data_IF_268684244865
#
_entry.id   IF_268684244865
#
_cell.length_a   1.000
_cell.length_b   1.000
_cell.length_c   1.000
_cell.angle_alpha   90.00
_cell.angle_beta   90.00
_cell.angle_gamma   90.00
#
_symmetry.space_group_name_H-M   'P 1'
#
loop_
_entity.id
_entity.type
_entity.pdbx_description
1 polymer ?
#
# COMPACT_ATOMS: atom_id res chain seq x y z
N UNK A 1 -63.54 12.14 29.03
CA UNK A 1 -62.31 12.88 28.29
C UNK A 1 -63.05 13.59 27.35
N UNK A 2 -62.49 15.32 27.46
CA UNK A 2 -63.02 16.32 26.69
C UNK A 2 -62.80 16.19 25.03
N UNK A 3 -63.47 15.97 24.21
CA UNK A 3 -63.34 16.06 22.22
C UNK A 3 -62.50 16.73 22.21
N UNK A 4 -62.70 18.69 23.10
CA UNK A 4 -61.53 19.77 22.32
C UNK A 4 -60.49 19.30 22.67
N UNK A 5 -59.84 18.95 23.67
CA UNK A 5 -58.55 18.46 24.33
C UNK A 5 -57.82 17.48 23.56
N UNK A 6 -58.18 16.47 22.52
CA UNK A 6 -58.07 15.24 22.11
C UNK A 6 -57.83 15.65 20.88
N UNK A 7 -58.47 16.93 20.37
CA UNK A 7 -58.61 17.45 18.69
C UNK A 7 -56.83 18.22 18.65
N UNK A 8 -57.03 19.22 19.83
CA UNK A 8 -56.10 20.06 20.38
C UNK A 8 -54.37 19.45 20.41
N UNK A 9 -54.54 17.95 21.04
CA UNK A 9 -52.99 17.23 21.31
C UNK A 9 -52.69 17.01 19.54
N UNK A 10 -53.81 16.47 18.79
CA UNK A 10 -53.48 16.13 17.66
C UNK A 10 -53.41 16.65 16.22
N UNK A 11 -53.58 18.07 16.45
CA UNK A 11 -53.09 19.25 15.71
C UNK A 11 -51.62 19.63 16.12
N UNK A 12 -51.70 19.82 17.31
CA UNK A 12 -50.29 19.76 17.65
C UNK A 12 -49.57 18.81 17.56
N UNK A 13 -49.22 17.69 17.52
CA UNK A 13 -48.59 16.54 16.94
C UNK A 13 -48.07 16.54 15.83
N UNK A 14 -49.53 17.06 15.01
CA UNK A 14 -49.08 16.91 13.55
C UNK A 14 -48.45 17.88 12.96
N UNK A 15 -48.56 19.61 13.35
CA UNK A 15 -47.46 20.61 13.16
C UNK A 15 -45.96 20.24 13.67
N UNK A 16 -45.90 19.55 14.97
CA UNK A 16 -44.22 19.27 15.30
C UNK A 16 -43.69 18.07 13.95
N UNK A 17 -44.34 17.21 13.35
CA UNK A 17 -43.74 16.26 12.77
C UNK A 17 -43.92 17.03 11.19
N UNK A 18 -44.30 18.26 11.02
CA UNK A 18 -44.40 19.27 9.83
C UNK A 18 -43.13 20.05 9.86
N UNK A 19 -42.86 20.21 11.14
CA UNK A 19 -41.77 21.54 11.12
C UNK A 19 -40.28 20.88 11.67
N UNK A 20 -40.22 19.49 11.85
CA UNK A 20 -39.06 18.49 11.99
C UNK A 20 -38.45 17.87 10.59
N UNK A 21 -39.99 18.03 9.66
CA UNK A 21 -39.30 17.81 7.93
C UNK A 21 -38.63 18.63 7.20
N UNK A 22 -38.64 20.25 7.99
CA UNK A 22 -38.29 21.67 7.41
C UNK A 22 -37.13 21.80 8.00
N UNK A 23 -36.79 20.75 8.78
CA UNK A 23 -34.93 21.43 9.61
C UNK A 23 -33.87 20.73 8.48
N UNK A 24 -33.49 21.51 7.70
CA UNK A 24 -32.29 20.91 7.22
C UNK A 24 -30.70 20.56 8.03
N UNK A 25 -30.59 19.33 7.51
CA UNK A 25 -29.37 19.10 8.48
C UNK A 25 -28.08 20.01 7.87
N UNK A 26 -27.68 20.93 8.30
CA UNK A 26 -25.90 21.15 7.43
C UNK A 26 -25.44 20.16 7.85
N UNK A 27 -25.37 18.93 6.73
CA UNK A 27 -24.11 18.35 7.37
C UNK A 27 -22.71 19.18 6.36
N UNK A 28 -21.72 20.15 7.12
CA UNK A 28 -20.75 21.06 6.29
C UNK A 28 -20.01 19.67 5.69
N UNK A 29 -19.79 19.88 4.52
CA UNK A 29 -19.21 19.58 3.55
C UNK A 29 -17.31 19.81 4.26
N UNK A 30 -16.69 19.16 4.73
CA UNK A 30 -15.47 19.30 4.89
C UNK A 30 -14.39 19.14 3.25
N UNK A 31 -14.22 20.45 3.40
CA UNK A 31 -13.24 21.08 2.06
C UNK A 31 -11.62 20.83 2.36
N UNK A 32 -11.06 19.89 2.25
CA UNK A 32 -9.91 19.54 2.69
C UNK A 32 -9.71 21.01 1.24
N UNK A 33 -9.74 21.79 1.72
CA UNK A 33 -8.56 23.10 1.00
C UNK A 33 -7.10 22.74 1.54
N UNK A 34 -6.04 22.64 0.89
CA UNK A 34 -4.95 22.33 1.84
C UNK A 34 -4.74 23.84 1.73
N UNK A 35 -4.79 23.83 3.44
CA UNK A 35 -4.09 25.61 3.85
C UNK A 35 -2.61 25.16 2.98
N UNK A 36 -2.34 26.45 2.74
CA UNK A 36 -1.28 26.49 2.24
C UNK A 36 -0.02 26.61 2.68
N UNK A 37 0.38 25.10 3.27
CA UNK A 37 1.62 24.90 4.19
C UNK A 37 2.74 24.95 2.46
N UNK A 38 3.08 25.87 2.66
CA UNK A 38 4.78 25.64 1.90
C UNK A 38 5.71 24.36 2.51
N UNK A 39 5.24 23.32 2.17
CA UNK A 39 5.96 22.02 1.08
C UNK A 39 7.68 22.56 1.01
N UNK A 40 8.52 22.60 1.95
CA UNK A 40 9.86 22.83 1.47
C UNK A 40 10.30 22.72 0.37
N UNK A 41 9.94 22.69 -0.67
CA UNK A 41 10.27 22.14 -2.07
C UNK A 41 11.59 21.92 -2.80
N UNK A 42 12.07 20.50 -2.44
CA UNK A 42 12.91 20.03 -2.75
C UNK A 42 13.69 21.02 -4.11
N UNK A 43 14.94 20.93 -3.68
CA UNK A 43 15.35 21.97 -4.68
C UNK A 43 16.95 20.93 -5.72
N UNK A 44 16.92 20.00 -4.94
CA UNK A 44 17.84 19.00 -6.26
C UNK A 44 16.91 18.63 -7.20
N UNK A 45 17.55 18.42 -8.17
CA UNK A 45 17.42 18.19 -9.88
C UNK A 45 16.16 16.57 -9.51
N UNK A 46 16.41 15.68 -8.94
CA UNK A 46 15.56 14.70 -8.91
C UNK A 46 14.74 14.61 -6.90
N UNK A 47 13.57 15.39 -7.07
CA UNK A 47 13.19 15.59 -5.77
C UNK A 47 12.55 14.19 -5.44
N UNK A 48 12.61 13.71 -4.27
CA UNK A 48 11.90 12.49 -3.59
C UNK A 48 10.70 12.74 -3.23
N UNK A 49 9.95 11.72 -3.75
CA UNK A 49 8.60 12.24 -3.71
C UNK A 49 8.03 11.03 -2.36
N UNK A 50 7.17 11.70 -1.52
CA UNK A 50 6.87 10.66 -0.92
C UNK A 50 5.83 10.09 -1.32
N UNK A 51 5.47 8.80 -0.99
CA UNK A 51 4.02 7.84 -1.84
C UNK A 51 2.80 8.28 -1.31
N UNK A 52 2.01 8.33 -2.53
CA UNK A 52 0.63 8.61 -2.37
C UNK A 52 -0.31 7.91 -2.25
N UNK A 53 -1.01 6.87 -0.73
CA UNK A 53 -1.92 5.94 -1.46
C UNK A 53 -0.96 4.41 -0.23
N UNK A 54 -1.44 3.32 -0.67
CA UNK A 54 -1.04 2.30 0.14
C UNK A 54 0.09 1.52 -1.12
N UNK A 55 1.07 0.70 -0.19
CA UNK A 55 1.97 0.53 -0.74
C UNK A 55 2.31 -0.97 -2.09
N UNK A 56 0.55 -1.22 -2.28
CA UNK A 56 0.65 -2.46 -3.32
C UNK A 56 -0.33 -1.88 -4.49
N UNK A 57 -1.37 -0.77 -4.52
CA UNK A 57 -1.51 -0.10 -5.47
C UNK A 57 -0.34 0.86 -6.25
N UNK A 58 0.18 1.64 -5.62
CA UNK A 58 1.18 2.96 -5.84
C UNK A 58 1.86 2.23 -6.74
N UNK A 59 2.27 2.85 -7.68
CA UNK A 59 3.30 2.48 -9.29
C UNK A 59 4.67 3.76 -8.65
N UNK A 60 5.30 3.76 -7.81
CA UNK A 60 6.44 4.45 -7.67
C UNK A 60 7.43 4.45 -8.74
N UNK A 61 8.66 5.19 -8.83
CA UNK A 61 9.83 5.15 -9.08
C UNK A 61 10.39 4.23 -9.13
N UNK A 62 11.47 3.68 -10.13
CA UNK A 62 12.20 2.46 -9.50
C UNK A 62 13.36 2.75 -9.06
N UNK A 63 13.97 4.14 -9.16
CA UNK A 63 14.69 5.13 -8.63
C UNK A 63 14.83 5.57 -7.19
N UNK A 64 13.39 5.17 -7.08
CA UNK A 64 13.25 5.88 -5.39
C UNK A 64 13.70 4.63 -4.49
N UNK A 65 13.97 5.66 -3.51
CA UNK A 65 14.37 4.85 -2.23
C UNK A 65 13.43 3.61 -1.34
N UNK A 66 13.64 2.59 -1.49
CA UNK A 66 12.84 1.30 -0.64
C UNK A 66 12.20 1.90 0.56
N UNK A 67 11.48 1.48 0.76
CA UNK A 67 10.50 1.54 2.56
C UNK A 67 11.65 1.31 3.25
N UNK A 68 12.00 1.55 4.43
CA UNK A 68 13.06 0.93 5.26
C UNK A 68 12.20 -0.26 6.14
N UNK A 69 13.28 -1.13 6.63
CA UNK A 69 12.63 -2.50 7.48
C UNK A 69 11.74 -2.48 8.78
N UNK A 70 12.11 -0.53 9.15
CA UNK A 70 10.96 -0.34 10.02
C UNK A 70 9.86 0.00 10.25
N UNK A 71 9.34 0.41 8.75
CA UNK A 71 7.97 0.07 8.50
C UNK A 71 7.77 -1.65 8.65
N UNK A 72 6.77 -1.66 9.48
CA UNK A 72 6.06 -2.88 9.15
C UNK A 72 4.87 -3.33 8.76
N UNK A 73 4.71 -4.01 7.49
CA UNK A 73 3.50 -3.84 6.89
C UNK A 73 2.64 -5.62 7.34
N UNK A 74 1.30 -5.49 7.74
CA UNK A 74 0.44 -6.23 8.02
C UNK A 74 -0.84 -6.15 7.44
N UNK A 75 -1.46 -7.65 7.03
CA UNK A 75 -2.27 -7.74 5.93
C UNK A 75 -3.15 -8.64 7.26
N UNK A 76 -4.76 -8.18 7.31
CA UNK A 76 -5.75 -8.20 8.33
C UNK A 76 -7.16 -8.37 8.03
N UNK A 77 -7.45 -9.60 7.87
CA UNK A 77 -8.52 -9.95 7.60
C UNK A 77 -9.59 -9.80 8.31
N UNK A 78 -10.51 -9.00 7.67
CA UNK A 78 -12.26 -9.02 8.62
C UNK A 78 -13.04 -9.50 7.95
N UNK A 79 -13.35 -10.72 8.94
CA UNK A 79 -14.98 -11.86 8.30
C UNK A 79 -15.81 -11.43 8.41
N UNK A 80 -15.85 -10.11 8.71
CA UNK A 80 -17.33 -9.10 9.02
C UNK A 80 -17.67 -8.78 7.41
N UNK A 81 -16.57 -7.78 7.26
CA UNK A 81 -16.97 -7.18 5.79
C UNK A 81 -16.44 -7.82 5.04
N UNK A 82 -15.48 -9.20 5.04
CA UNK A 82 -14.56 -9.21 3.68
C UNK A 82 -13.81 -9.21 3.05
N UNK A 83 -13.06 -8.11 3.89
CA UNK A 83 -12.56 -7.40 3.47
C UNK A 83 -11.06 -7.50 4.07
N UNK A 84 -9.49 -7.26 3.15
CA UNK A 84 -8.14 -7.12 3.69
C UNK A 84 -7.86 -6.27 4.11
N UNK A 85 -7.06 -5.96 5.43
CA UNK A 85 -6.36 -3.75 5.75
C UNK A 85 -5.11 -4.12 5.37
N UNK A 86 -4.57 -3.42 5.20
CA UNK A 86 -3.22 -3.09 4.59
C UNK A 86 -2.55 -2.20 6.12
N UNK A 87 -2.33 -2.79 7.32
CA UNK A 87 -1.73 -1.88 7.76
C UNK A 87 0.13 -2.08 7.95
N UNK A 88 0.26 -0.76 8.52
CA UNK A 88 1.66 -0.32 8.07
C UNK A 88 1.90 0.48 9.78
N UNK A 89 2.78 -0.02 10.29
CA UNK A 89 3.21 0.16 11.80
C UNK A 89 4.58 0.75 11.83
N UNK A 90 5.22 1.97 12.63
CA UNK A 90 6.46 1.97 12.47
C UNK A 90 6.18 2.10 14.11
N UNK A 91 6.96 1.41 15.27
CA UNK A 91 7.40 0.34 16.25
C UNK A 91 5.60 0.34 16.81
N UNK A 92 4.78 1.12 17.42
CA UNK A 92 3.48 0.71 18.04
C UNK A 92 2.35 2.03 17.71
N UNK A 93 2.59 2.59 16.39
CA UNK A 93 1.98 3.71 15.79
C UNK A 93 1.66 3.48 14.35
N UNK A 94 0.38 3.59 13.86
CA UNK A 94 0.22 3.68 12.61
C UNK A 94 0.86 4.84 11.93
N UNK A 95 1.63 4.04 10.58
CA UNK A 95 2.36 5.25 9.88
C UNK A 95 1.77 5.68 8.97
N UNK A 96 0.23 5.16 8.81
CA UNK A 96 -0.56 5.96 7.61
C UNK A 96 -1.84 5.27 7.97
N UNK A 97 -3.02 5.35 7.44
CA UNK A 97 -4.15 5.03 7.28
C UNK A 97 -4.50 3.48 6.75
N UNK A 98 -4.80 2.36 7.41
CA UNK A 98 -5.10 1.18 6.61
C UNK A 98 -6.04 1.46 6.13
N UNK A 99 -5.77 1.11 4.21
CA UNK A 99 -6.36 0.47 3.36
C UNK A 99 -7.05 -0.66 3.15
N UNK A 100 -8.17 -0.79 2.64
CA UNK A 100 -9.11 -1.35 2.58
C UNK A 100 -9.37 -2.61 1.31
N UNK A 101 -9.30 -3.77 1.18
CA UNK A 101 -9.48 -4.41 -0.24
C UNK A 101 -10.27 -5.20 -0.01
N UNK A 102 -11.10 -5.76 -1.30
CA UNK A 102 -12.11 -6.58 -1.59
C UNK A 102 -11.02 -7.72 -1.73
N UNK A 103 -11.84 -8.89 -1.44
CA UNK A 103 -11.07 -10.42 -1.71
C UNK A 103 -10.01 -10.58 -3.02
N UNK A 104 -11.32 -10.70 -3.90
CA UNK A 104 -11.25 -10.77 -5.45
C UNK A 104 -9.86 -9.68 -5.97
N UNK A 105 -10.25 -8.63 -5.05
CA UNK A 105 -8.72 -7.37 -5.89
C UNK A 105 -7.76 -8.16 -4.73
N UNK A 106 -7.56 -8.31 -3.88
CA UNK A 106 -6.51 -8.72 -3.15
C UNK A 106 -5.63 -9.89 -3.90
N UNK A 107 -6.39 -11.15 -4.11
CA UNK A 107 -6.29 -11.74 -5.04
C UNK A 107 -5.79 -11.50 -5.94
N UNK A 108 -6.29 -10.72 -6.76
CA UNK A 108 -5.42 -10.26 -8.42
C UNK A 108 -4.19 -9.29 -8.13
N UNK A 109 -3.84 -8.19 -6.86
CA UNK A 109 -2.96 -8.08 -6.93
C UNK A 109 -1.67 -8.68 -6.38
N UNK A 110 -2.00 -10.26 -5.18
CA UNK A 110 -1.17 -10.98 -5.26
C UNK A 110 -0.79 -11.65 -6.06
N UNK A 111 -1.74 -12.10 -7.12
CA UNK A 111 -1.24 -12.70 -8.01
C UNK A 111 -0.52 -11.86 -9.65
N UNK A 112 -0.92 -10.76 -9.06
CA UNK A 112 0.01 -9.93 -10.75
C UNK A 112 1.83 -9.50 -9.82
N UNK A 113 1.70 -9.83 -8.42
CA UNK A 113 2.77 -9.81 -7.80
C UNK A 113 3.99 -11.07 -7.75
N UNK A 114 2.64 -11.81 -7.97
CA UNK A 114 3.92 -13.36 -7.76
C UNK A 114 4.23 -13.55 -9.24
N UNK A 115 3.75 -12.80 -10.34
CA UNK A 115 3.65 -13.32 -11.70
C UNK A 115 5.27 -12.38 -12.05
N UNK A 116 4.78 -11.29 -11.68
CA UNK A 116 6.30 -9.94 -11.73
C UNK A 116 7.80 -10.39 -10.71
N UNK A 117 7.29 -11.14 -9.45
CA UNK A 117 8.50 -11.96 -8.97
C UNK A 117 9.14 -13.31 -9.47
N UNK A 118 8.16 -14.15 -9.99
CA UNK A 118 8.36 -15.37 -11.26
C UNK A 118 9.56 -14.86 -12.20
N UNK A 119 8.99 -14.50 -12.71
CA UNK A 119 9.67 -13.69 -14.36
C UNK A 119 10.93 -12.99 -13.60
N UNK A 120 11.15 -12.53 -12.29
CA UNK A 120 12.42 -11.37 -12.16
C UNK A 120 13.24 -12.97 -11.85
N UNK A 121 12.65 -14.15 -11.00
CA UNK A 121 13.74 -14.83 -10.96
C UNK A 121 13.74 -15.96 -11.65
N UNK A 122 13.28 -16.44 -13.03
CA UNK A 122 13.32 -16.72 -14.50
C UNK A 122 14.33 -16.11 -14.87
N UNK A 123 14.30 -14.89 -15.19
CA UNK A 123 15.42 -13.56 -15.62
C UNK A 123 16.90 -13.56 -15.02
N UNK A 124 17.13 -13.64 -13.71
CA UNK A 124 18.02 -13.85 -12.99
C UNK A 124 18.98 -14.83 -13.30
N UNK A 125 17.99 -16.32 -13.26
CA UNK A 125 18.26 -17.89 -13.64
C UNK A 125 19.09 -18.22 -15.17
N UNK A 126 18.27 -16.85 -16.07
CA UNK A 126 18.82 -17.48 -17.69
C UNK A 126 20.08 -16.28 -17.83
N UNK A 127 20.16 -15.14 -16.52
CA UNK A 127 21.71 -14.12 -16.66
C UNK A 127 23.05 -15.50 -15.79
N UNK A 128 22.41 -15.63 -14.96
CA UNK A 128 23.16 -16.72 -14.46
C UNK A 128 24.16 -18.14 -15.04
N UNK A 129 22.96 -18.52 -15.46
CA UNK A 129 23.20 -19.62 -16.55
C UNK A 129 24.32 -19.20 -17.84
N UNK A 130 23.92 -18.07 -17.83
CA UNK A 130 24.79 -17.38 -19.60
C UNK A 130 26.02 -16.68 -19.16
N UNK A 131 26.21 -16.30 -17.64
CA UNK A 131 27.37 -15.76 -17.11
C UNK A 131 28.61 -16.54 -17.59
N UNK A 132 29.35 -16.55 -18.34
CA UNK A 132 31.08 -16.97 -18.85
C UNK A 132 31.49 -16.90 -17.32
N UNK A 133 31.60 -18.40 -16.41
CA UNK A 133 32.21 -18.22 -15.27
C UNK A 133 33.96 -17.93 -15.93
N UNK A 134 34.52 -16.94 -15.40
CA UNK A 134 35.70 -17.04 -15.71
C UNK A 134 36.82 -18.19 -15.48
N UNK A 135 37.11 -19.04 -16.63
CA UNK A 135 37.51 -19.93 -16.14
C UNK A 135 39.21 -20.25 -16.23
N UNK A 136 39.67 -20.16 -15.26
CA UNK A 136 41.37 -19.92 -14.72
C UNK A 136 41.89 -20.68 -15.93
N UNK A 137 42.32 -20.41 -16.71
CA UNK A 137 43.42 -21.34 -18.09
C UNK A 137 44.42 -21.71 -17.09
N UNK A 138 44.40 -22.98 -16.61
CA UNK A 138 45.82 -24.32 -16.14
C UNK A 138 46.66 -23.99 -16.96
N UNK A 139 47.38 -23.41 -16.87
CA UNK A 139 48.90 -23.29 -17.24
C UNK A 139 49.81 -24.44 -16.70
N UNK A 140 49.70 -25.56 -17.18
CA UNK A 140 50.86 -26.58 -16.19
C UNK A 140 52.02 -26.48 -16.90
N UNK A 141 53.36 -25.65 -15.64
CA UNK A 141 54.39 -25.36 -16.08
C UNK A 141 55.31 -27.04 -16.22
N UNK A 142 56.02 -26.74 -17.36
CA UNK A 142 57.01 -28.31 -17.22
C UNK A 142 57.51 -28.74 -15.73
N UNK A 143 57.89 -27.29 -15.29
CA UNK A 143 58.37 -27.66 -13.51
C UNK A 143 57.26 -28.18 -12.84
N UNK A 144 56.09 -27.87 -13.08
CA UNK A 144 55.27 -28.16 -12.10
C UNK A 144 54.77 -29.56 -12.28
N UNK A 145 54.33 -30.16 -13.60
CA UNK A 145 54.44 -31.46 -14.36
C UNK A 145 55.72 -32.62 -14.00
N UNK A 146 56.81 -32.14 -14.24
CA UNK A 146 58.24 -32.80 -13.70
C UNK A 146 58.04 -33.02 -12.36
N UNK A 147 57.72 -31.94 -11.54
CA UNK A 147 57.51 -32.51 -10.32
C UNK A 147 56.16 -33.30 -9.31
N UNK A 148 55.36 -33.39 -10.70
CA UNK A 148 54.12 -33.89 -10.16
C UNK A 148 54.09 -35.69 -10.49
N UNK A 149 54.57 -36.05 -11.89
CA UNK A 149 54.93 -37.31 -12.21
C UNK A 149 56.08 -37.70 -11.67
N UNK A 150 57.40 -37.23 -11.48
CA UNK A 150 58.65 -37.86 -11.19
C UNK A 150 59.45 -38.05 -12.18
N UNK A 151 59.54 -37.36 -13.28
CA UNK A 151 60.44 -37.33 -14.74
C UNK A 151 61.39 -36.22 -14.64
#
# INVERSE_FOLDING_TARGET
MNLKTAHICRTLVAFAIVLASFTQANAGYYNNTPDNIDFFQDTTRYPIRDRYGDPYSYRGNSFDLKDTAFIKRTIEYDPRTKQYYIVEKIGNKYYRTPTSFSMEEFVRLQGKKDEEDYFRKRAALLTNMNRRIFKPKFRVTDDLFNRLMGV
#
